data_IF_847256798641
#
_entry.id   IF_847256798641
#
_cell.length_a   1.000
_cell.length_b   1.000
_cell.length_c   1.000
_cell.angle_alpha   90.00
_cell.angle_beta   90.00
_cell.angle_gamma   90.00
#
_symmetry.space_group_name_H-M   'P 1'
#
loop_
_entity.id
_entity.type
_entity.pdbx_description
1 polymer ?
#
# COMPACT_ATOMS: atom_id res chain seq x y z
N UNK A 1 -53.81 -21.86 11.29
CA UNK A 1 -52.87 -22.80 10.11
C UNK A 1 -53.25 -22.46 8.87
N UNK A 2 -52.88 -21.49 8.22
CA UNK A 2 -51.61 -20.45 8.12
C UNK A 2 -50.08 -20.92 8.53
N UNK A 3 -50.13 -20.73 6.77
CA UNK A 3 -48.24 -20.28 6.45
C UNK A 3 -47.24 -21.65 5.65
N UNK A 4 -48.21 -21.99 4.84
CA UNK A 4 -47.22 -22.87 3.77
C UNK A 4 -48.00 -23.12 1.97
N UNK A 5 -48.48 -21.81 2.21
CA UNK A 5 -49.23 -21.60 0.16
C UNK A 5 -48.67 -20.48 0.07
N UNK A 6 -47.70 -19.68 0.16
CA UNK A 6 -47.11 -18.47 -0.33
C UNK A 6 -46.00 -18.27 -0.65
N UNK A 7 -45.12 -19.68 -0.75
CA UNK A 7 -44.03 -19.56 -1.15
C UNK A 7 -43.21 -20.58 -2.37
N UNK A 8 -44.10 -20.38 -3.51
CA UNK A 8 -43.51 -20.53 -5.25
C UNK A 8 -44.31 -19.60 -6.18
N UNK A 9 -44.45 -18.85 -5.91
CA UNK A 9 -44.27 -17.71 -7.20
C UNK A 9 -43.87 -16.21 -6.38
N UNK A 10 -42.00 -16.33 -6.28
CA UNK A 10 -41.39 -15.15 -6.93
C UNK A 10 -39.92 -15.64 -6.67
N UNK A 11 -39.60 -16.61 -7.73
CA UNK A 11 -38.15 -17.53 -7.90
C UNK A 11 -38.22 -17.09 -9.67
N UNK A 12 -38.47 -15.84 -10.33
CA UNK A 12 -37.89 -15.20 -11.54
C UNK A 12 -38.17 -13.77 -11.51
N UNK A 13 -37.39 -12.98 -11.73
CA UNK A 13 -37.57 -11.69 -12.32
C UNK A 13 -36.59 -10.73 -11.83
N UNK A 14 -35.13 -10.59 -12.18
CA UNK A 14 -34.37 -9.36 -12.57
C UNK A 14 -32.78 -9.69 -11.10
N UNK A 15 -31.55 -10.05 -11.84
CA UNK A 15 -30.71 -9.17 -12.63
C UNK A 15 -30.87 -8.00 -12.66
N UNK A 16 -30.69 -7.38 -11.26
CA UNK A 16 -30.51 -5.96 -11.25
C UNK A 16 -29.21 -5.72 -10.68
N UNK A 17 -28.17 -5.03 -11.95
CA UNK A 17 -27.08 -4.33 -11.52
C UNK A 17 -27.00 -3.34 -10.60
N UNK A 18 -26.30 -3.53 -9.69
CA UNK A 18 -25.99 -2.20 -8.54
C UNK A 18 -25.47 -1.47 -8.99
N UNK A 19 -25.79 -0.65 -10.14
CA UNK A 19 -25.18 0.64 -10.86
C UNK A 19 -25.29 2.08 -9.69
N UNK A 20 -24.81 2.98 -8.92
CA UNK A 20 -25.10 4.20 -8.59
C UNK A 20 -24.02 5.03 -8.00
N UNK A 21 -23.29 5.71 -8.95
CA UNK A 21 -22.29 6.80 -8.34
C UNK A 21 -23.50 7.94 -7.69
N UNK A 22 -22.75 8.85 -6.55
CA UNK A 22 -23.48 9.36 -5.99
C UNK A 22 -23.92 10.75 -7.00
N UNK A 23 -25.06 11.68 -6.45
CA UNK A 23 -25.48 12.42 -8.07
C UNK A 23 -25.59 13.58 -7.44
N UNK A 24 -24.61 14.29 -8.91
CA UNK A 24 -24.40 15.42 -9.20
C UNK A 24 -25.44 16.35 -9.03
N UNK A 25 -26.05 17.18 -8.16
CA UNK A 25 -26.86 18.35 -8.68
C UNK A 25 -26.26 19.46 -10.04
N UNK A 26 -27.50 18.93 -11.38
CA UNK A 26 -27.00 20.38 -12.09
C UNK A 26 -28.18 21.37 -11.81
N UNK A 27 -27.90 22.69 -12.03
CA UNK A 27 -28.68 24.04 -12.13
C UNK A 27 -27.92 23.96 -13.51
N UNK A 28 -29.25 24.83 -14.31
CA UNK A 28 -29.01 24.60 -15.90
C UNK A 28 -29.49 25.80 -15.88
N UNK A 29 -27.62 26.48 -16.05
CA UNK A 29 -27.77 28.14 -16.71
C UNK A 29 -27.54 28.28 -18.49
N UNK A 30 -27.97 28.43 -19.52
CA UNK A 30 -28.04 28.10 -20.78
C UNK A 30 -26.68 28.98 -21.21
N UNK A 31 -25.43 28.72 -20.99
CA UNK A 31 -24.28 29.38 -22.26
C UNK A 31 -24.29 28.88 -23.23
N UNK A 32 -24.21 29.98 -24.34
CA UNK A 32 -23.74 29.45 -25.79
C UNK A 32 -22.48 28.64 -25.91
N UNK A 33 -22.89 27.73 -27.08
CA UNK A 33 -21.92 26.75 -27.65
C UNK A 33 -20.65 27.81 -27.94
N UNK A 34 -19.43 27.62 -27.41
CA UNK A 34 -18.23 27.39 -27.51
C UNK A 34 -17.52 26.60 -28.03
N UNK A 35 -16.82 25.90 -29.31
CA UNK A 35 -16.21 25.20 -29.83
C UNK A 35 -15.11 24.65 -28.77
N UNK A 36 -15.52 24.05 -27.42
CA UNK A 36 -14.80 23.32 -26.32
C UNK A 36 -13.87 22.34 -26.99
N UNK A 37 -12.86 21.78 -26.76
CA UNK A 37 -11.71 20.94 -26.81
C UNK A 37 -12.86 19.32 -26.52
N UNK A 38 -12.42 18.05 -27.56
CA UNK A 38 -12.94 17.17 -27.75
C UNK A 38 -13.56 16.55 -26.75
N UNK A 39 -14.57 15.58 -26.40
CA UNK A 39 -14.68 15.31 -25.17
C UNK A 39 -14.35 13.95 -25.11
N UNK A 40 -13.77 13.63 -23.87
CA UNK A 40 -12.86 12.27 -23.80
C UNK A 40 -14.02 11.72 -22.96
N UNK A 41 -14.39 9.86 -24.03
CA UNK A 41 -15.52 9.29 -23.30
C UNK A 41 -14.76 8.39 -22.46
N UNK A 42 -15.10 9.17 -21.43
CA UNK A 42 -15.17 7.80 -20.14
C UNK A 42 -16.10 6.97 -20.50
N UNK A 43 -15.53 5.70 -20.01
CA UNK A 43 -16.22 4.46 -19.92
C UNK A 43 -16.93 4.77 -18.75
N UNK A 44 -18.71 3.91 -18.72
CA UNK A 44 -19.02 4.38 -17.77
C UNK A 44 -19.05 2.96 -16.62
N UNK A 45 -18.04 2.43 -16.87
CA UNK A 45 -17.74 1.26 -16.33
C UNK A 45 -16.87 1.39 -15.23
N UNK A 46 -16.50 0.95 -14.20
CA UNK A 46 -15.78 0.89 -12.92
C UNK A 46 -15.51 -0.33 -12.88
N UNK A 47 -14.76 -0.64 -12.77
CA UNK A 47 -14.13 -2.10 -11.81
C UNK A 47 -13.33 -1.96 -10.79
N UNK A 48 -13.50 -3.17 -9.82
CA UNK A 48 -12.75 -2.77 -8.85
C UNK A 48 -11.29 -3.10 -8.81
N UNK A 49 -10.04 -2.60 -7.75
CA UNK A 49 -9.07 -2.84 -8.53
C UNK A 49 -8.04 -2.81 -6.69
N UNK A 50 -7.39 -3.47 -6.76
CA UNK A 50 -6.17 -3.32 -5.47
C UNK A 50 -5.14 -3.01 -5.91
N UNK A 51 -4.03 -1.49 -5.39
CA UNK A 51 -2.61 -1.26 -5.72
C UNK A 51 -2.19 -2.16 -4.56
N UNK A 52 -1.38 -2.96 -5.34
CA UNK A 52 -0.77 -3.98 -3.96
C UNK A 52 0.52 -3.42 -4.11
N UNK A 53 1.80 -3.77 -3.37
CA UNK A 53 3.20 -3.87 -3.21
C UNK A 53 3.76 -3.91 -4.55
N UNK A 54 3.35 -5.13 -5.29
CA UNK A 54 3.92 -5.31 -6.47
C UNK A 54 4.05 -4.43 -7.54
N UNK A 55 2.88 -3.67 -7.50
CA UNK A 55 2.83 -2.45 -8.49
C UNK A 55 3.35 -1.20 -7.96
N UNK A 56 4.42 -1.59 -7.54
CA UNK A 56 5.07 -0.13 -6.93
C UNK A 56 6.60 -0.49 -7.47
N UNK A 57 6.99 0.38 -8.06
CA UNK A 57 8.55 0.62 -8.71
C UNK A 57 9.54 1.03 -7.21
N UNK A 58 10.29 -0.07 -7.25
CA UNK A 58 11.04 0.31 -5.80
C UNK A 58 11.97 1.22 -5.67
N UNK A 59 12.02 2.33 -4.96
CA UNK A 59 12.98 3.38 -5.11
C UNK A 59 13.92 2.95 -4.16
N UNK A 60 15.16 4.34 -3.85
CA UNK A 60 16.38 4.25 -3.17
C UNK A 60 15.84 4.82 -1.88
N UNK A 61 16.10 3.69 -0.50
CA UNK A 61 16.50 4.36 0.71
C UNK A 61 17.56 5.45 0.75
N UNK A 62 16.80 6.61 1.70
CA UNK A 62 18.29 7.62 2.17
C UNK A 62 17.84 7.95 3.37
N UNK A 63 18.73 7.97 4.66
CA UNK A 63 18.37 8.31 5.67
C UNK A 63 17.81 9.83 6.21
N UNK A 64 16.97 9.85 7.11
CA UNK A 64 16.74 11.15 8.10
C UNK A 64 15.76 12.18 6.67
N UNK A 65 15.34 12.24 5.44
CA UNK A 65 14.31 12.86 4.72
C UNK A 65 13.25 11.91 4.16
N UNK A 66 12.22 12.69 3.78
CA UNK A 66 11.10 11.69 3.49
C UNK A 66 12.01 11.11 1.58
N UNK A 67 11.81 10.19 1.47
CA UNK A 67 12.42 9.84 0.22
C UNK A 67 11.26 8.71 -0.15
N UNK A 68 11.47 8.21 -1.83
CA UNK A 68 10.18 7.44 -2.27
C UNK A 68 10.54 6.03 -2.17
N UNK A 69 10.12 5.05 -1.61
CA UNK A 69 10.20 3.39 -1.44
C UNK A 69 9.90 2.88 -2.69
N UNK A 70 8.66 3.44 -2.79
CA UNK A 70 7.89 3.00 -4.07
C UNK A 70 6.86 4.03 -4.79
N UNK A 71 7.51 3.92 -6.12
CA UNK A 71 6.28 4.53 -6.62
C UNK A 71 5.07 3.59 -8.06
N UNK A 72 4.13 4.26 -7.73
CA UNK A 72 3.13 3.63 -8.91
C UNK A 72 3.37 4.36 -10.04
N UNK A 73 3.00 4.53 -11.44
CA UNK A 73 3.01 4.95 -12.07
C UNK A 73 1.75 4.76 -12.95
N UNK A 74 0.84 5.84 -13.33
CA UNK A 74 -0.79 5.64 -13.96
C UNK A 74 -0.30 5.00 -15.49
N UNK A 75 -0.55 3.78 -15.86
CA UNK A 75 -0.51 3.40 -17.23
C UNK A 75 -1.49 4.26 -17.60
N UNK A 76 -0.89 4.54 -19.51
CA UNK A 76 -1.58 5.02 -20.36
C UNK A 76 -2.78 5.04 -20.12
N UNK A 77 -3.90 5.08 -20.59
CA UNK A 77 -5.01 4.43 -21.24
C UNK A 77 -6.45 4.37 -19.86
N UNK A 78 -5.51 4.96 -18.76
CA UNK A 78 -6.50 4.00 -17.34
C UNK A 78 -6.82 5.40 -16.47
N UNK A 79 -7.03 5.35 -15.37
CA UNK A 79 -7.76 6.37 -14.56
C UNK A 79 -7.95 5.44 -13.59
N UNK A 80 -7.54 5.40 -12.20
CA UNK A 80 -7.58 4.87 -10.90
C UNK A 80 -7.93 5.76 -9.77
N UNK A 81 -9.01 5.65 -8.99
CA UNK A 81 -10.12 6.34 -8.06
C UNK A 81 -9.64 5.76 -6.72
N UNK A 82 -9.32 6.09 -5.86
CA UNK A 82 -8.97 5.69 -4.71
C UNK A 82 -10.02 6.95 -3.67
N UNK A 83 -11.05 6.12 -3.34
CA UNK A 83 -12.23 6.56 -2.64
C UNK A 83 -11.60 7.05 -1.35
N UNK A 84 -12.07 8.08 -0.47
CA UNK A 84 -12.34 8.24 0.74
C UNK A 84 -13.29 7.09 1.78
N UNK A 85 -12.53 6.96 2.97
CA UNK A 85 -13.31 6.04 3.66
C UNK A 85 -12.80 4.16 3.59
N UNK A 86 -12.03 4.29 2.45
CA UNK A 86 -11.53 2.63 2.13
C UNK A 86 -10.40 2.32 2.99
N UNK A 87 -10.71 1.55 3.49
CA UNK A 87 -9.48 0.40 4.30
C UNK A 87 -8.33 0.74 3.61
N UNK A 88 -7.19 1.00 3.92
CA UNK A 88 -5.91 0.50 3.80
C UNK A 88 -5.23 -0.60 4.54
N UNK A 89 -4.35 -1.34 4.02
CA UNK A 89 -3.76 -2.10 4.79
C UNK A 89 -2.21 -2.04 3.84
N UNK A 90 -1.30 -1.83 5.16
CA UNK A 90 0.27 -1.83 5.21
C UNK A 90 0.98 -1.83 6.20
N UNK A 91 1.80 -3.00 5.62
CA UNK A 91 3.24 -3.33 6.53
C UNK A 91 4.48 -2.94 5.91
N UNK A 92 4.86 -1.89 6.55
CA UNK A 92 6.25 -1.46 6.17
C UNK A 92 7.36 -2.35 6.74
N UNK A 93 8.47 -3.15 6.40
CA UNK A 93 9.57 -3.30 6.79
C UNK A 93 10.91 -2.84 7.20
N UNK A 94 11.20 -2.53 7.95
CA UNK A 94 12.32 -1.97 8.05
C UNK A 94 13.79 -3.41 7.97
N UNK A 95 15.14 -2.97 7.72
CA UNK A 95 15.89 -3.77 7.36
C UNK A 95 17.15 -3.91 7.90
N UNK A 96 17.64 -4.99 8.75
CA UNK A 96 18.99 -5.04 9.65
C UNK A 96 19.73 -6.06 9.27
N UNK A 97 21.24 -6.22 8.79
CA UNK A 97 21.81 -6.68 8.26
C UNK A 97 22.91 -7.44 9.77
N UNK A 98 23.00 -8.60 8.94
CA UNK A 98 24.52 -8.97 10.93
C UNK A 98 25.37 -10.54 9.41
N UNK A 99 26.59 -10.46 9.97
CA UNK A 99 27.30 -11.28 9.56
C UNK A 99 26.92 -12.30 9.91
N UNK A 100 26.69 -13.34 9.42
CA UNK A 100 26.44 -15.17 9.41
C UNK A 100 28.13 -15.58 10.73
N UNK A 101 27.89 -16.56 11.36
CA UNK A 101 28.59 -17.00 12.02
C UNK A 101 29.70 -18.08 10.88
N UNK A 102 29.13 -18.34 9.85
CA UNK A 102 30.00 -19.63 8.89
C UNK A 102 30.18 -20.78 9.91
N UNK A 103 29.42 -21.01 10.92
CA UNK A 103 29.45 -22.56 11.74
C UNK A 103 28.67 -23.23 10.91
N UNK A 104 28.82 -24.38 11.63
CA UNK A 104 27.48 -25.40 11.88
C UNK A 104 26.22 -25.09 12.59
N UNK A 105 25.11 -25.40 12.39
CA UNK A 105 23.72 -24.52 12.50
C UNK A 105 23.48 -24.39 14.53
N UNK A 106 23.36 -23.64 14.57
CA UNK A 106 23.41 -23.68 16.10
C UNK A 106 21.69 -21.99 16.28
N UNK A 107 21.36 -22.46 17.87
CA UNK A 107 20.46 -21.57 18.21
C UNK A 107 21.70 -20.06 18.17
N UNK A 108 20.94 -19.03 17.71
CA UNK A 108 21.58 -17.50 18.21
C UNK A 108 20.84 -16.46 17.97
N UNK A 109 21.02 -15.66 19.24
CA UNK A 109 20.02 -14.58 19.30
C UNK A 109 20.55 -12.99 18.49
N UNK A 110 19.77 -12.53 18.10
CA UNK A 110 20.18 -11.44 16.99
C UNK A 110 19.84 -10.05 17.66
N UNK A 111 20.56 -9.06 18.38
CA UNK A 111 20.14 -8.15 19.34
C UNK A 111 20.47 -6.72 18.30
N UNK A 112 20.04 -5.32 18.56
CA UNK A 112 20.11 -4.14 18.05
C UNK A 112 19.11 -3.98 17.00
N UNK A 113 18.07 -4.30 17.09
CA UNK A 113 16.68 -4.88 15.94
C UNK A 113 16.15 -3.28 16.58
N UNK A 114 16.53 -2.10 16.50
CA UNK A 114 16.46 -1.03 16.78
C UNK A 114 14.81 -0.97 16.13
N UNK A 115 13.87 -0.11 17.58
CA UNK A 115 12.24 0.35 16.75
C UNK A 115 11.43 -1.44 16.66
N UNK A 116 11.68 -2.48 16.48
CA UNK A 116 10.89 -3.57 16.57
C UNK A 116 9.92 -3.66 17.63
N UNK A 117 8.70 -3.42 16.60
CA UNK A 117 7.62 -4.21 17.64
C UNK A 117 6.54 -5.09 17.02
N UNK A 118 5.91 -5.11 18.15
CA UNK A 118 4.68 -6.25 17.64
C UNK A 118 3.09 -5.61 16.97
N UNK A 119 2.38 -5.76 16.07
CA UNK A 119 1.42 -5.97 15.52
C UNK A 119 0.54 -6.66 16.21
N UNK A 120 -0.78 -5.95 15.92
CA UNK A 120 -2.08 -7.14 16.01
C UNK A 120 -2.16 -7.94 15.14
N UNK A 121 -1.37 -8.16 14.08
CA UNK A 121 -1.70 -9.28 13.23
C UNK A 121 -1.86 -10.78 13.80
N UNK A 122 -2.31 -11.49 13.54
CA UNK A 122 -2.85 -13.18 14.21
C UNK A 122 -1.27 -13.74 14.04
N UNK A 123 -0.60 -14.54 14.63
CA UNK A 123 0.92 -14.52 14.93
C UNK A 123 0.92 -16.12 15.12
N UNK A 124 2.21 -16.56 14.24
CA UNK A 124 1.73 -18.08 14.34
C UNK A 124 2.96 -18.78 15.52
N UNK A 125 2.21 -19.70 16.05
CA UNK A 125 3.62 -20.04 17.20
C UNK A 125 4.79 -20.22 16.63
N UNK A 126 6.19 -20.03 17.64
CA UNK A 126 7.14 -20.38 16.99
C UNK A 126 7.34 -21.56 17.92
N UNK A 127 8.81 -22.45 17.15
CA UNK A 127 9.53 -22.23 16.13
C UNK A 127 8.69 -21.71 15.12
N UNK A 128 8.98 -21.10 14.35
CA UNK A 128 8.27 -20.85 12.80
C UNK A 128 9.44 -19.96 11.71
N UNK A 129 9.36 -20.22 10.45
CA UNK A 129 10.21 -19.65 9.50
C UNK A 129 9.32 -18.19 9.06
N UNK A 130 8.22 -18.34 9.42
CA UNK A 130 7.39 -16.60 9.17
C UNK A 130 6.96 -16.71 10.20
N UNK A 131 6.67 -15.35 10.59
CA UNK A 131 5.93 -14.52 11.44
C UNK A 131 5.80 -13.33 10.88
N UNK A 132 4.34 -12.62 11.17
CA UNK A 132 3.88 -11.62 10.30
C UNK A 132 4.80 -10.30 10.79
N UNK A 133 5.24 -10.64 11.98
CA UNK A 133 5.95 -8.68 12.21
C UNK A 133 7.80 -8.94 11.65
N UNK A 134 8.24 -9.98 11.40
CA UNK A 134 9.51 -10.33 11.12
C UNK A 134 9.64 -11.54 10.32
N UNK A 135 10.39 -11.53 9.48
CA UNK A 135 11.40 -12.68 8.91
C UNK A 135 12.62 -12.33 8.62
N UNK A 136 13.42 -13.52 9.03
CA UNK A 136 15.11 -13.33 8.43
C UNK A 136 15.13 -14.24 7.05
N UNK A 137 15.96 -14.19 6.69
CA UNK A 137 16.73 -14.19 5.51
C UNK A 137 18.24 -14.83 5.81
N UNK A 138 18.55 -15.99 5.62
CA UNK A 138 20.21 -16.15 5.88
C UNK A 138 20.72 -16.86 4.69
N UNK A 139 21.65 -16.60 3.90
CA UNK A 139 22.85 -16.83 3.02
C UNK A 139 23.68 -17.75 3.32
N UNK A 140 23.58 -18.98 2.47
CA UNK A 140 24.04 -20.03 2.67
C UNK A 140 25.20 -20.09 1.10
N UNK A 141 26.26 -20.34 0.92
CA UNK A 141 26.35 -19.86 -0.36
C UNK A 141 25.86 -18.67 -1.43
N UNK A 142 25.43 -19.20 -2.24
CA UNK A 142 25.00 -18.10 -3.20
C UNK A 142 23.06 -17.86 -3.08
N UNK A 143 22.94 -18.69 -2.21
CA UNK A 143 21.46 -18.77 -2.13
C UNK A 143 20.67 -18.12 -0.53
N UNK A 144 19.53 -17.49 -0.83
CA UNK A 144 19.00 -16.69 0.40
C UNK A 144 18.17 -17.73 0.17
N UNK A 145 17.58 -18.30 1.84
CA UNK A 145 16.92 -19.02 2.53
C UNK A 145 16.27 -18.55 3.87
N UNK A 146 14.94 -18.70 4.30
CA UNK A 146 14.37 -18.12 5.67
C UNK A 146 15.38 -19.70 6.52
N UNK A 147 15.76 -18.38 7.44
CA UNK A 147 15.57 -18.60 9.18
C UNK A 147 14.75 -19.40 10.17
N UNK A 148 15.01 -20.58 10.65
CA UNK A 148 13.80 -20.41 11.50
C UNK A 148 13.90 -19.75 12.91
N UNK A 149 12.77 -18.89 13.31
CA UNK A 149 12.63 -18.15 14.04
C UNK A 149 12.51 -19.23 15.64
N UNK A 150 12.92 -18.95 16.46
CA UNK A 150 12.81 -19.60 17.29
C UNK A 150 12.08 -18.77 19.12
N UNK A 151 12.83 -17.61 19.31
CA UNK A 151 11.94 -16.76 19.82
C UNK A 151 11.99 -15.09 19.57
N UNK A 152 11.14 -14.32 20.03
CA UNK A 152 11.20 -12.63 19.54
C UNK A 152 10.93 -12.14 21.11
N UNK A 153 11.71 -11.15 21.16
CA UNK A 153 11.74 -10.74 22.43
C UNK A 153 11.30 -9.08 21.87
N UNK A 154 10.43 -8.20 22.07
CA UNK A 154 9.74 -7.16 21.82
C UNK A 154 10.00 -6.25 22.72
N UNK A 155 10.73 -6.39 23.83
CA UNK A 155 10.93 -5.34 24.84
C UNK A 155 12.53 -5.09 24.71
N UNK A 156 12.99 -6.79 24.71
CA UNK A 156 14.91 -6.13 24.53
C UNK A 156 14.97 -6.05 23.40
N UNK A 157 14.16 -5.98 22.48
CA UNK A 157 14.80 -5.92 21.11
C UNK A 157 15.54 -7.02 20.04
N UNK A 158 15.24 -8.10 20.87
CA UNK A 158 16.04 -9.39 20.00
C UNK A 158 15.16 -10.25 19.82
N UNK A 159 15.87 -11.45 18.42
CA UNK A 159 14.93 -12.29 18.01
C UNK A 159 16.12 -13.41 18.10
N UNK A 160 15.73 -14.87 18.10
CA UNK A 160 16.58 -15.63 18.08
C UNK A 160 16.32 -16.56 17.06
N UNK A 161 17.16 -17.29 16.36
CA UNK A 161 17.09 -18.07 15.30
C UNK A 161 17.77 -19.39 15.25
N UNK A 162 17.55 -20.72 14.87
CA UNK A 162 18.16 -21.23 14.28
C UNK A 162 18.99 -20.71 13.08
N UNK A 163 20.09 -20.65 12.67
CA UNK A 163 21.16 -20.24 11.72
C UNK A 163 21.17 -21.64 11.34
N UNK A 164 21.37 -21.43 10.04
CA UNK A 164 21.78 -22.35 9.05
C UNK A 164 23.33 -22.89 8.82
N UNK A 165 23.49 -23.78 8.63
CA UNK A 165 25.09 -23.91 8.56
C UNK A 165 25.60 -23.17 7.67
N UNK A 166 26.63 -22.69 7.63
CA UNK A 166 27.87 -22.34 6.27
C UNK A 166 27.02 -21.03 6.29
N UNK A 167 26.53 -20.21 6.71
CA UNK A 167 25.66 -18.97 6.60
C UNK A 167 26.61 -17.56 6.72
N UNK A 168 27.15 -16.71 5.85
CA UNK A 168 27.78 -16.03 5.73
C UNK A 168 26.98 -14.27 5.93
N UNK A 169 26.01 -13.95 5.79
CA UNK A 169 24.70 -13.07 5.62
C UNK A 169 23.36 -13.97 6.39
N UNK A 170 23.11 -12.11 7.05
CA UNK A 170 21.57 -12.26 7.42
C UNK A 170 20.96 -11.02 7.37
N UNK A 171 19.75 -11.00 6.77
CA UNK A 171 18.83 -10.44 6.57
C UNK A 171 17.65 -10.23 7.66
N UNK A 172 17.49 -9.41 8.41
CA UNK A 172 16.26 -9.32 9.24
C UNK A 172 15.70 -7.96 8.98
N UNK A 173 13.98 -8.44 8.09
CA UNK A 173 13.20 -7.86 7.81
C UNK A 173 12.26 -7.65 8.86
N UNK A 174 11.60 -6.46 9.32
CA UNK A 174 11.25 -6.36 10.82
C UNK A 174 10.06 -5.20 10.73
N UNK A 175 8.97 -5.07 11.47
CA UNK A 175 7.66 -3.83 11.74
C UNK A 175 9.09 -2.92 12.76
N UNK A 176 8.95 -2.08 12.17
CA UNK A 176 9.51 -0.96 13.38
C UNK A 176 8.84 0.25 14.06
N UNK A 177 8.37 0.90 14.91
CA UNK A 177 7.79 2.09 15.38
C UNK A 177 8.81 3.60 15.05
N UNK A 178 9.65 2.94 14.36
CA UNK A 178 10.56 4.12 14.25
C UNK A 178 10.04 5.24 12.67
N UNK A 179 10.00 6.39 12.57
CA UNK A 179 9.61 7.08 11.49
C UNK A 179 8.21 7.51 11.16
N UNK A 180 8.18 7.47 10.33
CA UNK A 180 7.26 8.57 9.12
C UNK A 180 6.60 7.82 7.92
N UNK A 181 5.47 7.50 7.85
CA UNK A 181 5.25 7.78 6.09
C UNK A 181 4.19 8.63 5.21
N UNK A 182 4.17 8.89 4.10
CA UNK A 182 3.13 9.80 3.33
C UNK A 182 2.86 9.10 2.45
N UNK A 183 1.98 8.80 1.78
CA UNK A 183 1.60 9.23 0.15
C UNK A 183 1.83 10.61 -0.92
N UNK A 184 2.36 10.32 -1.37
CA UNK A 184 2.06 11.94 -2.49
C UNK A 184 2.25 11.89 -3.85
N UNK A 185 1.09 12.47 -4.49
CA UNK A 185 0.93 12.72 -6.10
C UNK A 185 1.64 13.46 -6.48
N UNK A 186 2.35 12.82 -7.79
CA UNK A 186 3.39 13.77 -8.40
C UNK A 186 2.87 13.45 -10.06
N UNK A 187 3.16 14.74 -10.96
CA UNK A 187 2.98 15.12 -12.12
C UNK A 187 4.37 14.17 -12.11
N UNK A 188 3.95 13.26 -13.46
CA UNK A 188 5.36 12.81 -14.00
C UNK A 188 6.06 14.15 -14.71
N UNK A 189 5.43 14.85 -15.35
CA UNK A 189 6.63 16.01 -16.07
C UNK A 189 7.07 16.81 -15.39
N UNK A 190 7.28 17.06 -14.04
CA UNK A 190 8.03 17.83 -12.80
C UNK A 190 8.54 17.22 -12.38
N UNK A 191 9.74 16.73 -12.43
CA UNK A 191 11.04 16.73 -11.67
C UNK A 191 10.90 17.38 -10.50
N UNK A 192 10.21 18.37 -10.52
CA UNK A 192 10.21 19.27 -9.34
C UNK A 192 8.94 18.80 -8.40
N UNK A 193 10.09 18.66 -6.66
CA UNK A 193 8.53 18.37 -5.85
C UNK A 193 7.90 19.74 -5.16
N UNK A 194 7.33 20.46 -5.71
CA UNK A 194 6.71 21.61 -5.74
C UNK A 194 5.99 21.32 -6.44
N UNK A 195 4.95 20.54 -7.13
CA UNK A 195 3.87 20.36 -7.69
C UNK A 195 3.30 19.06 -6.37
N UNK A 196 3.73 18.83 -5.58
CA UNK A 196 3.57 17.52 -5.07
C UNK A 196 2.66 17.03 -4.24
N UNK A 197 1.34 16.66 -3.98
CA UNK A 197 0.49 17.01 -2.67
C UNK A 197 0.43 15.29 -2.09
N UNK A 198 0.61 16.00 -0.72
CA UNK A 198 0.28 14.94 0.66
C UNK A 198 -0.70 14.61 0.39
N UNK A 199 -1.64 13.15 0.35
CA UNK A 199 -2.82 13.14 -0.19
C UNK A 199 -3.31 11.85 1.69
N UNK A 200 -2.25 11.37 2.04
CA UNK A 200 -2.02 10.86 3.15
C UNK A 200 -0.47 10.62 3.73
N UNK A 201 -0.82 10.42 5.08
CA UNK A 201 0.69 10.36 6.43
C UNK A 201 0.21 9.56 7.49
N UNK A 202 1.09 9.23 8.27
CA UNK A 202 1.29 9.23 9.65
C UNK A 202 2.71 8.17 10.00
N UNK A 203 2.85 8.12 11.59
CA UNK A 203 3.84 7.24 11.95
C UNK A 203 4.13 5.43 11.62
N UNK A 204 4.83 5.26 11.75
CA UNK A 204 5.12 3.61 11.61
C UNK A 204 4.37 3.09 13.20
N UNK A 205 4.70 3.41 13.77
CA UNK A 205 3.81 3.24 14.81
C UNK A 205 2.66 2.93 14.99
N UNK A 206 1.65 4.41 15.17
CA UNK A 206 0.02 4.21 14.60
C UNK A 206 -0.33 3.15 13.66
N UNK A 207 0.63 2.98 12.16
CA UNK A 207 0.41 2.18 11.30
C UNK A 207 0.34 0.24 11.69
N UNK A 208 1.44 -0.15 12.52
CA UNK A 208 1.76 -1.16 12.67
C UNK A 208 1.04 -1.69 14.15
N UNK A 209 0.80 -0.65 15.09
CA UNK A 209 -0.38 -1.35 16.02
C UNK A 209 -1.84 -1.27 16.21
N UNK A 210 -2.41 -0.34 15.26
CA UNK A 210 -4.07 -0.35 14.75
C UNK A 210 -4.33 -1.94 14.29
N UNK A 211 -5.34 -2.39 14.82
CA UNK A 211 -5.70 -3.49 13.90
C UNK A 211 -6.38 -2.96 12.73
N UNK A 212 -5.85 -3.62 12.01
CA UNK A 212 -6.26 -3.19 10.44
C UNK A 212 -7.19 -4.33 9.80
N UNK A 213 -7.88 -5.17 10.46
CA UNK A 213 -8.94 -6.05 10.45
C UNK A 213 -10.45 -5.38 10.72
N UNK A 214 -10.32 -4.39 11.50
CA UNK A 214 -11.53 -3.75 12.23
C UNK A 214 -11.67 -2.58 11.35
N UNK A 215 -13.11 -2.95 11.02
CA UNK A 215 -13.88 -1.77 10.16
C UNK A 215 -13.67 0.07 11.11
N UNK A 216 -13.61 -0.18 12.08
CA UNK A 216 -13.98 1.12 12.99
C UNK A 216 -12.38 1.49 13.25
N UNK A 217 -11.17 0.93 14.24
CA UNK A 217 -10.20 1.18 14.22
C UNK A 217 -9.03 1.28 12.97
N UNK A 218 -9.52 0.48 11.72
CA UNK A 218 -8.75 0.69 10.51
C UNK A 218 -8.12 2.07 10.10
N UNK A 219 -7.16 2.20 9.65
CA UNK A 219 -6.58 3.58 8.75
C UNK A 219 -7.62 3.62 7.55
N UNK A 220 -8.47 4.66 7.32
CA UNK A 220 -9.05 4.67 6.10
C UNK A 220 -8.40 5.91 5.40
N UNK A 221 -8.38 5.42 3.98
CA UNK A 221 -8.05 6.60 2.98
C UNK A 221 -8.98 7.91 3.22
N UNK A 222 -8.15 8.91 3.24
CA UNK A 222 -8.65 10.30 3.84
C UNK A 222 -9.67 10.86 2.73
N UNK A 223 -9.61 11.11 1.88
CA UNK A 223 -10.11 11.72 0.90
C UNK A 223 -9.69 11.41 -0.91
N UNK A 224 -10.84 11.49 -1.42
CA UNK A 224 -11.35 10.66 -2.88
C UNK A 224 -9.90 11.22 -3.87
N UNK A 225 -9.02 10.27 -4.19
CA UNK A 225 -7.78 10.78 -4.85
C UNK A 225 -8.10 10.53 -6.38
N UNK A 226 -8.14 11.05 -7.35
CA UNK A 226 -8.34 10.53 -9.13
C UNK A 226 -6.37 10.76 -9.29
N UNK A 227 -6.11 9.84 -9.88
CA UNK A 227 -4.87 9.47 -10.49
C UNK A 227 -5.51 9.28 -11.64
N UNK A 228 -4.60 10.26 -12.63
CA UNK A 228 -4.85 10.35 -14.58
C UNK A 228 -3.14 9.82 -14.99
N UNK A 229 -3.08 9.45 -16.47
CA UNK A 229 -2.25 9.18 -16.82
C UNK A 229 -1.20 10.15 -16.73
N UNK A 230 0.06 9.63 -16.21
CA UNK A 230 1.22 10.89 -16.06
C UNK A 230 1.16 11.38 -14.50
N UNK A 231 0.37 10.91 -14.01
CA UNK A 231 0.40 11.05 -12.78
C UNK A 231 0.94 10.13 -12.11
N UNK A 232 1.90 10.20 -10.73
CA UNK A 232 2.06 9.18 -10.23
C UNK A 232 1.97 8.66 -8.50
N UNK A 233 2.15 7.97 -7.99
CA UNK A 233 1.34 8.07 -6.46
C UNK A 233 2.96 6.97 -6.03
N UNK A 234 3.77 8.07 -4.98
CA UNK A 234 4.19 7.35 -3.96
C UNK A 234 4.10 7.11 -2.74
N UNK A 235 5.24 6.04 -2.35
CA UNK A 235 4.99 5.94 -1.01
C UNK A 235 6.16 6.75 -0.39
N UNK A 236 6.50 7.25 0.27
CA UNK A 236 7.76 8.28 0.90
C UNK A 236 7.54 7.64 2.52
N UNK A 237 9.01 7.18 2.95
CA UNK A 237 9.23 7.32 4.34
C UNK A 237 10.22 8.03 4.28
N UNK A 238 10.22 8.70 6.28
CA UNK A 238 11.47 9.52 6.92
C UNK A 238 11.56 8.60 7.95
N UNK A 239 13.04 7.78 7.97
CA UNK A 239 13.21 7.11 9.34
C UNK A 239 14.72 6.94 9.52
N UNK A 240 15.55 6.90 9.98
CA UNK A 240 16.73 6.63 10.14
C UNK A 240 17.06 4.75 10.49
N UNK A 241 16.30 4.05 9.90
CA UNK A 241 16.44 2.79 9.65
C UNK A 241 16.09 2.22 8.28
N UNK A 242 16.75 1.67 7.87
CA UNK A 242 16.90 1.34 6.14
C UNK A 242 15.38 0.76 5.92
N UNK A 243 14.84 0.72 5.59
CA UNK A 243 13.14 0.87 4.83
C UNK A 243 13.07 0.65 3.30
N UNK A 244 13.22 -0.27 2.49
CA UNK A 244 12.76 -0.55 1.50
C UNK A 244 11.46 -1.35 0.73
N UNK A 245 11.30 -1.23 -0.99
CA UNK A 245 10.66 -2.05 -1.08
C UNK A 245 11.69 -3.31 -1.55
N UNK A 246 11.39 -4.68 -1.24
CA UNK A 246 11.98 -5.43 -1.84
C UNK A 246 11.66 -7.04 -2.24
N UNK A 247 11.65 -8.08 -2.60
CA UNK A 247 11.01 -9.24 -2.91
C UNK A 247 11.26 -9.80 -1.17
N UNK A 248 12.40 -9.65 -0.45
CA UNK A 248 12.69 -11.03 0.84
C UNK A 248 12.06 -9.46 1.79
N UNK A 249 11.99 -8.30 1.77
CA UNK A 249 11.39 -7.79 2.69
C UNK A 249 9.69 -8.31 3.20
N UNK A 250 8.98 -8.69 2.37
CA UNK A 250 7.67 -8.90 2.02
C UNK A 250 6.46 -8.19 2.62
N UNK A 251 7.11 -6.99 2.20
CA UNK A 251 6.31 -5.48 2.49
C UNK A 251 4.73 -5.69 2.07
N UNK A 252 3.62 -6.01 2.99
CA UNK A 252 2.23 -5.35 2.82
C UNK A 252 1.56 -3.67 2.13
N UNK A 253 1.24 -4.13 1.45
CA UNK A 253 0.80 -2.67 0.57
C UNK A 253 -0.63 -3.20 -0.12
N UNK A 254 -1.47 -2.91 0.67
CA UNK A 254 -2.80 -3.16 -0.14
C UNK A 254 -4.37 -1.60 -0.44
N UNK A 255 -4.08 -1.11 -1.33
CA UNK A 255 -5.44 -0.03 -1.48
C UNK A 255 -6.22 0.14 -2.66
N UNK A 256 -7.38 -0.44 -1.94
CA UNK A 256 -8.77 -0.42 -2.48
C UNK A 256 -8.87 1.27 -3.32
N UNK A 257 -8.99 0.93 -4.71
CA UNK A 257 -9.43 1.42 -6.11
C UNK A 257 -10.11 1.08 -6.90
N UNK A 258 -11.30 2.09 -7.57
CA UNK A 258 -11.35 1.70 -9.08
C UNK A 258 -11.14 1.96 -10.08
N UNK A 259 -10.76 0.97 -10.79
CA UNK A 259 -10.10 1.83 -12.43
C UNK A 259 -10.82 1.54 -13.22
N UNK A 260 -11.05 2.73 -14.18
CA UNK A 260 -11.68 2.83 -15.45
C UNK A 260 -10.79 3.45 -16.64
N UNK A 261 -11.32 2.47 -17.62
CA UNK A 261 -10.81 2.61 -18.97
C UNK A 261 -11.10 3.70 -19.51
N UNK A 262 -9.63 4.58 -20.24
CA UNK A 262 -10.15 6.22 -20.70
C UNK A 262 -9.88 5.82 -22.50
N UNK A 263 -10.93 6.36 -23.20
CA UNK A 263 -10.68 6.26 -24.69
C UNK A 263 -10.05 7.47 -25.12
N UNK A 264 -8.78 7.73 -25.16
CA UNK A 264 -7.98 9.05 -25.12
C UNK A 264 -8.22 9.57 -26.30
N UNK A 265 -9.12 10.99 -26.15
CA UNK A 265 -9.08 11.81 -27.26
C UNK A 265 -8.07 13.33 -26.55
N UNK A 266 -8.02 13.33 -25.82
CA UNK A 266 -7.37 14.55 -25.17
C UNK A 266 -7.12 14.34 -23.99
N UNK A 267 -5.65 13.83 -23.44
CA UNK A 267 -4.80 13.27 -21.99
C UNK A 267 -5.08 15.09 -21.07
N UNK A 268 -4.70 16.13 -22.15
CA UNK A 268 -4.27 17.51 -21.26
C UNK A 268 -5.12 17.96 -20.07
N UNK A 269 -6.89 17.75 -20.55
CA UNK A 269 -7.86 18.63 -19.94
C UNK A 269 -7.98 17.45 -19.05
N UNK A 270 -7.96 15.79 -18.78
CA UNK A 270 -8.20 15.01 -17.88
C UNK A 270 -6.62 15.30 -16.66
N UNK A 271 -5.43 15.87 -17.08
CA UNK A 271 -4.60 16.00 -16.10
C UNK A 271 -5.25 17.34 -15.44
N UNK A 272 -5.47 18.22 -16.16
CA UNK A 272 -5.93 19.76 -15.67
C UNK A 272 -6.71 19.60 -14.53
N UNK A 273 -7.94 18.66 -14.79
CA UNK A 273 -9.26 18.57 -14.05
C UNK A 273 -9.00 17.93 -12.26
N UNK A 274 -7.94 16.90 -12.77
CA UNK A 274 -7.35 16.08 -11.62
C UNK A 274 -6.17 16.44 -10.60
N UNK A 275 -5.47 17.42 -11.20
CA UNK A 275 -4.87 18.33 -10.14
C UNK A 275 -5.72 19.54 -9.93
N UNK A 276 -6.42 19.92 -10.32
CA UNK A 276 -7.63 20.82 -9.61
C UNK A 276 -8.40 20.59 -8.58
N UNK A 277 -9.05 18.61 -8.52
CA UNK A 277 -9.55 18.35 -7.57
C UNK A 277 -8.08 18.40 -6.09
N UNK A 278 -6.93 17.82 -6.37
CA UNK A 278 -6.26 17.26 -5.74
C UNK A 278 -5.62 18.47 -5.00
N UNK A 279 -5.80 19.79 -5.46
CA UNK A 279 -5.32 21.16 -4.72
C UNK A 279 -6.35 21.82 -3.86
N UNK A 280 -7.72 21.06 -4.04
CA UNK A 280 -9.49 21.78 -3.69
C UNK A 280 -9.32 21.03 -2.29
N UNK A 281 -9.04 19.91 -2.40
CA UNK A 281 -9.37 18.81 -1.18
C UNK A 281 -8.58 19.12 -0.40
N UNK A 282 -7.16 19.96 -0.33
CA UNK A 282 -6.22 20.45 0.56
C UNK A 282 -6.62 21.10 1.86
#
# INVERSE_FOLDING_TARGET
MNFFRQMHRQLTGALGVLSEAPPVQTNQAQFVQATGPAAVALSNKYNVALLEAADFTAGIWRESDFNPIGTFRVPYGTRYILPAGRKLRMFLRSKKTFAGNNTTSASRTLTGITGLIESTQKITALPASFNPNIVVWAKVGSTWSLATITAIDYSAKTVTITEPDNCTDLEVWYLSSVGEWRFRVYDAKGADNTQAVTVMNGSFAALHTIDQTNDETNLKWLRDVSLVPGQQLALEVKTSLETVLHSRSQTVITLFSYLQQLEINNLSALRKASTIDLIRGG
#
